data_IF_141301067147
#
_entry.id   IF_141301067147
#
_cell.length_a   1.000
_cell.length_b   1.000
_cell.length_c   1.000
_cell.angle_alpha   90.00
_cell.angle_beta   90.00
_cell.angle_gamma   90.00
#
_symmetry.space_group_name_H-M   'P 1'
#
loop_
_entity.id
_entity.type
_entity.pdbx_description
1 polymer ?
#
# COMPACT_ATOMS: atom_id res chain seq x y z
N UNK A 1 17.84 -24.50 -16.98
CA UNK A 1 18.19 -24.56 -15.37
C UNK A 1 16.52 -23.53 -15.32
N UNK A 2 15.38 -24.06 -14.98
CA UNK A 2 14.17 -22.79 -14.51
C UNK A 2 14.20 -23.01 -13.51
N UNK A 3 14.33 -21.69 -12.55
CA UNK A 3 14.36 -21.00 -11.74
C UNK A 3 12.86 -21.20 -11.58
N UNK A 4 12.46 -21.66 -10.05
CA UNK A 4 10.93 -22.24 -9.57
C UNK A 4 9.99 -20.53 -9.65
N UNK A 5 9.71 -20.71 -10.65
CA UNK A 5 8.68 -19.36 -10.33
C UNK A 5 7.73 -19.27 -9.60
N UNK A 6 7.42 -19.90 -8.23
CA UNK A 6 6.73 -20.42 -8.02
C UNK A 6 5.93 -19.00 -6.37
N UNK A 7 6.71 -17.75 -6.80
CA UNK A 7 6.98 -16.39 -5.91
C UNK A 7 6.34 -15.74 -6.86
N UNK A 8 5.73 -16.17 -8.27
CA UNK A 8 4.64 -14.94 -8.76
C UNK A 8 3.26 -15.65 -9.19
N UNK A 9 2.47 -14.31 -8.98
CA UNK A 9 1.01 -14.65 -9.07
C UNK A 9 0.63 -13.82 -9.87
N UNK A 10 -0.84 -14.24 -10.34
CA UNK A 10 -1.43 -12.77 -11.67
C UNK A 10 -1.85 -11.54 -10.06
N UNK A 11 -1.77 -10.56 -10.48
CA UNK A 11 -2.12 -9.55 -9.77
C UNK A 11 -4.08 -9.44 -9.19
N UNK A 12 -4.01 -9.45 -8.58
CA UNK A 12 -5.68 -9.60 -8.50
C UNK A 12 -6.40 -8.48 -8.69
N UNK A 13 -7.78 -8.34 -8.98
CA UNK A 13 -8.65 -7.15 -9.23
C UNK A 13 -8.61 -6.13 -8.16
N UNK A 14 -8.70 -6.61 -6.71
CA UNK A 14 -8.32 -5.73 -5.61
C UNK A 14 -6.89 -4.96 -6.02
N UNK A 15 -6.29 -4.80 -7.17
CA UNK A 15 -4.86 -3.90 -7.14
C UNK A 15 -4.94 -3.48 -8.66
N UNK A 16 -6.19 -3.42 -9.10
CA UNK A 16 -5.85 -2.94 -10.72
C UNK A 16 -6.28 -1.48 -10.14
N UNK A 17 -5.65 -0.46 -11.27
CA UNK A 17 -6.40 0.78 -11.07
C UNK A 17 -7.67 0.82 -11.40
N UNK A 18 -8.22 1.92 -10.76
CA UNK A 18 -9.55 2.44 -10.54
C UNK A 18 -9.68 3.17 -11.67
N UNK A 19 -8.67 4.09 -11.90
CA UNK A 19 -9.21 4.91 -13.13
C UNK A 19 -9.02 4.04 -14.58
N UNK A 20 -7.88 3.31 -14.69
CA UNK A 20 -7.96 2.27 -16.04
C UNK A 20 -8.48 1.09 -15.99
N UNK A 21 -9.33 0.73 -15.04
CA UNK A 21 -10.00 -0.60 -14.90
C UNK A 21 -9.31 -1.67 -15.32
N UNK A 22 -7.96 -1.73 -14.77
CA UNK A 22 -7.50 -2.92 -15.38
C UNK A 22 -5.99 -2.55 -14.49
N UNK A 23 -4.83 -3.36 -14.72
CA UNK A 23 -3.43 -3.27 -14.97
C UNK A 23 -2.69 -1.53 -14.58
N UNK A 24 -2.23 -1.33 -13.86
CA UNK A 24 -1.19 -0.15 -13.73
C UNK A 24 0.10 -0.36 -14.84
N UNK A 25 -0.23 0.04 -15.65
CA UNK A 25 1.20 0.48 -16.70
C UNK A 25 2.39 1.41 -16.84
N UNK A 26 1.99 2.50 -15.85
CA UNK A 26 2.97 3.07 -15.97
C UNK A 26 3.45 3.53 -14.30
N UNK A 27 4.31 4.31 -13.71
CA UNK A 27 5.15 4.76 -12.49
C UNK A 27 4.13 5.83 -12.00
N UNK A 28 3.84 6.45 -11.78
CA UNK A 28 3.17 7.89 -11.52
C UNK A 28 4.22 8.99 -11.16
N UNK A 29 4.90 8.76 -10.60
CA UNK A 29 6.44 9.71 -10.49
C UNK A 29 6.95 10.01 -11.51
N UNK A 30 7.39 9.00 -12.85
CA UNK A 30 8.51 9.02 -13.95
C UNK A 30 8.06 8.26 -15.03
N UNK A 31 6.45 7.99 -14.70
CA UNK A 31 5.71 7.36 -16.62
C UNK A 31 6.65 6.33 -17.32
N UNK A 32 7.50 5.53 -16.31
CA UNK A 32 8.16 4.40 -16.77
C UNK A 32 6.91 3.20 -16.77
N UNK A 33 7.59 2.58 -17.69
CA UNK A 33 6.69 1.07 -18.00
C UNK A 33 6.74 -0.03 -16.96
N UNK A 34 5.92 -0.38 -16.64
CA UNK A 34 5.86 -1.13 -15.12
C UNK A 34 5.46 -3.03 -15.49
N UNK A 35 5.09 -2.94 -16.35
CA UNK A 35 4.83 -3.86 -17.41
C UNK A 35 5.98 -5.15 -17.83
N UNK A 36 6.67 -4.21 -18.02
CA UNK A 36 8.56 -4.47 -18.97
C UNK A 36 8.84 -5.10 -17.71
N UNK A 37 8.73 -5.09 -16.75
CA UNK A 37 9.26 -6.13 -15.71
C UNK A 37 10.65 -5.94 -15.35
N UNK A 38 11.35 -4.84 -15.91
CA UNK A 38 12.87 -4.28 -15.58
C UNK A 38 12.98 -3.68 -13.82
N UNK A 39 11.92 -3.29 -13.57
CA UNK A 39 12.07 -3.39 -11.88
C UNK A 39 10.71 -3.33 -10.80
N UNK A 40 10.75 -3.63 -10.07
CA UNK A 40 9.92 -3.78 -8.80
C UNK A 40 8.96 -2.11 -8.82
N UNK A 41 7.98 -2.57 -8.46
CA UNK A 41 6.94 -1.70 -8.23
C UNK A 41 6.49 -1.97 -7.10
N UNK A 42 5.43 -0.76 -6.60
CA UNK A 42 4.28 -1.10 -5.11
C UNK A 42 3.27 -0.44 -5.61
N UNK A 43 2.16 -0.94 -5.33
CA UNK A 43 0.70 -0.62 -6.07
C UNK A 43 0.21 0.08 -4.11
N UNK A 44 -0.70 1.32 -4.31
CA UNK A 44 -0.53 1.60 -3.14
C UNK A 44 -2.18 2.01 -3.48
N UNK A 45 -3.17 1.28 -2.43
CA UNK A 45 -4.65 1.53 -2.74
C UNK A 45 -5.35 1.83 -1.61
N UNK A 46 -5.85 3.14 -1.30
CA UNK A 46 -6.75 3.45 0.04
C UNK A 46 -8.65 3.12 -0.28
N UNK A 47 -8.92 2.45 0.81
CA UNK A 47 -10.47 2.26 -0.09
C UNK A 47 -11.55 2.68 1.26
N UNK A 48 -12.50 3.10 1.20
CA UNK A 48 -13.48 3.94 2.42
C UNK A 48 -14.77 3.21 2.15
N UNK A 49 -15.18 2.03 3.19
CA UNK A 49 -16.61 1.04 3.22
C UNK A 49 -17.56 2.14 4.03
N UNK A 50 -18.80 1.86 3.45
CA UNK A 50 -19.94 2.69 4.10
C UNK A 50 -20.30 1.49 4.96
N UNK A 51 -20.51 2.08 6.15
CA UNK A 51 -20.92 0.80 7.45
C UNK A 51 -22.21 0.95 6.72
N UNK A 52 -22.85 -0.43 6.97
CA UNK A 52 -24.05 -0.71 6.76
C UNK A 52 -24.85 -1.00 5.32
N UNK A 53 -24.04 -0.46 5.02
CA UNK A 53 -24.28 -0.85 3.41
C UNK A 53 -22.97 -1.60 2.56
N UNK A 54 -23.28 -2.25 0.93
CA UNK A 54 -21.90 -3.14 0.56
C UNK A 54 -21.62 -1.77 -1.03
N UNK A 55 -21.47 -0.92 -0.12
CA UNK A 55 -20.69 -0.02 -0.99
C UNK A 55 -18.86 0.74 -0.68
N UNK A 56 -18.19 0.30 -1.15
CA UNK A 56 -16.79 1.19 -0.89
C UNK A 56 -16.52 2.02 -1.91
N UNK A 57 -16.05 2.92 -1.97
CA UNK A 57 -15.47 3.93 -2.83
C UNK A 57 -13.51 3.85 -2.92
N UNK A 58 -12.73 3.89 -4.10
CA UNK A 58 -11.60 4.31 -3.78
C UNK A 58 -11.50 5.93 -3.85
N UNK A 59 -10.59 5.37 -2.46
CA UNK A 59 -10.53 7.17 -2.56
C UNK A 59 -9.21 7.67 -3.05
N UNK A 60 -7.94 6.88 -3.08
CA UNK A 60 -6.92 6.85 -4.37
C UNK A 60 -6.22 5.75 -4.24
N UNK A 61 -5.60 5.39 -5.87
CA UNK A 61 -4.44 4.52 -5.94
C UNK A 61 -3.27 4.92 -7.21
N UNK A 62 -2.43 3.84 -6.54
CA UNK A 62 -1.63 4.65 -8.11
C UNK A 62 -0.51 3.41 -7.97
N UNK A 63 0.45 3.29 -8.96
CA UNK A 63 1.94 2.50 -8.96
C UNK A 63 3.05 3.24 -9.09
N UNK A 64 4.26 3.05 -8.19
CA UNK A 64 5.36 3.52 -8.32
C UNK A 64 6.22 2.60 -8.34
N UNK A 65 7.53 2.95 -9.66
CA UNK A 65 8.46 2.02 -9.26
C UNK A 65 9.81 2.47 -7.89
N UNK A 66 9.89 1.27 -7.66
CA UNK A 66 10.96 1.43 -6.49
C UNK A 66 11.84 2.04 -6.14
N UNK A 67 12.51 2.56 -7.83
CA UNK A 67 13.73 3.59 -7.48
C UNK A 67 13.16 5.12 -7.24
N UNK A 68 11.94 5.56 -8.03
CA UNK A 68 10.75 6.96 -7.23
C UNK A 68 10.35 6.73 -6.00
N UNK A 69 10.11 5.45 -5.25
CA UNK A 69 9.63 5.38 -4.23
C UNK A 69 10.67 5.48 -3.34
N UNK A 70 11.80 4.97 -3.70
CA UNK A 70 13.16 5.06 -2.79
C UNK A 70 13.80 6.51 -2.46
N UNK A 71 13.81 7.29 -3.84
CA UNK A 71 13.87 8.56 -3.90
C UNK A 71 12.96 9.75 -2.89
N UNK A 72 11.98 9.12 -3.06
CA UNK A 72 10.91 9.82 -2.13
C UNK A 72 11.23 9.17 -0.70
N UNK A 73 11.04 8.69 -0.22
CA UNK A 73 11.94 8.00 1.07
C UNK A 73 13.24 8.49 2.16
N UNK A 74 14.04 8.88 0.53
CA UNK A 74 15.51 9.90 1.18
C UNK A 74 15.44 10.65 1.51
N UNK A 75 13.94 11.69 1.05
CA UNK A 75 13.57 13.12 1.27
C UNK A 75 12.57 12.91 2.83
N UNK A 76 12.62 11.62 3.45
CA UNK A 76 11.55 12.10 4.35
C UNK A 76 12.67 11.93 5.75
N UNK A 77 12.18 12.18 6.57
CA UNK A 77 13.30 12.42 8.07
C UNK A 77 13.52 11.33 8.55
N UNK A 78 14.90 10.82 8.98
CA UNK A 78 15.38 9.75 9.84
C UNK A 78 14.47 9.55 11.01
N UNK A 79 14.50 9.96 11.60
CA UNK A 79 13.83 10.07 12.54
C UNK A 79 12.61 9.01 12.42
N UNK A 80 11.50 10.20 11.05
CA UNK A 80 10.65 9.25 11.20
C UNK A 80 10.00 8.00 10.82
N UNK A 81 11.25 7.94 9.94
CA UNK A 81 11.05 6.58 9.60
C UNK A 81 11.97 5.19 10.22
N UNK A 82 12.96 5.62 11.20
CA UNK A 82 13.28 4.96 12.27
C UNK A 82 12.31 4.48 13.02
N UNK A 83 11.52 5.53 13.53
CA UNK A 83 10.12 5.28 14.53
C UNK A 83 9.31 4.46 14.36
N UNK A 84 8.63 5.11 12.49
CA UNK A 84 7.32 3.88 12.11
C UNK A 84 8.12 2.36 12.09
N UNK A 85 9.54 2.01 11.35
CA UNK A 85 9.94 1.06 11.33
C UNK A 85 9.89 0.50 12.72
N UNK A 86 10.29 0.47 13.93
CA UNK A 86 10.44 0.33 15.36
C UNK A 86 8.95 -0.17 16.09
N UNK A 87 7.93 1.02 15.44
CA UNK A 87 6.23 0.47 15.60
C UNK A 87 6.00 -0.18 14.71
N UNK A 88 5.82 -0.85 13.42
CA UNK A 88 5.67 -1.77 12.91
C UNK A 88 6.18 -3.15 13.24
N UNK A 89 7.90 -3.27 13.36
CA UNK A 89 8.34 -4.36 13.81
C UNK A 89 7.61 -4.91 15.25
N UNK A 90 7.57 -3.93 16.43
CA UNK A 90 7.25 -4.73 17.63
C UNK A 90 5.59 -5.23 17.58
N UNK A 91 4.49 -4.57 16.48
CA UNK A 91 3.57 -5.13 16.29
C UNK A 91 3.62 -6.48 15.40
N UNK A 92 4.00 -6.16 14.48
CA UNK A 92 4.62 -7.76 13.82
C UNK A 92 5.16 -8.57 14.46
N UNK A 93 5.75 -8.56 15.20
CA UNK A 93 6.81 -9.33 16.78
C UNK A 93 5.61 -9.89 17.36
N UNK A 94 4.59 -9.47 17.55
CA UNK A 94 3.35 -9.69 18.43
C UNK A 94 2.32 -10.67 17.79
N UNK A 95 2.72 -11.10 16.59
CA UNK A 95 1.96 -11.54 15.60
C UNK A 95 2.48 -12.67 14.38
N UNK A 96 3.80 -13.16 15.05
CA UNK A 96 4.79 -13.85 14.09
C UNK A 96 4.62 -14.97 14.07
N UNK A 97 3.64 -15.80 14.79
CA UNK A 97 3.14 -17.03 14.45
C UNK A 97 2.15 -16.93 13.78
N UNK A 98 1.14 -16.20 13.79
CA UNK A 98 0.06 -15.83 12.60
C UNK A 98 0.02 -16.07 11.28
N UNK A 99 1.25 -14.84 11.41
CA UNK A 99 1.63 -14.39 10.24
C UNK A 99 3.09 -15.57 9.48
N UNK A 100 3.60 -16.39 10.41
CA UNK A 100 4.73 -17.23 9.80
C UNK A 100 3.37 -18.61 9.36
N UNK A 101 2.08 -18.59 9.83
CA UNK A 101 1.34 -19.75 9.07
C UNK A 101 0.23 -19.05 8.53
N UNK A 102 0.41 -17.98 7.49
CA UNK A 102 -0.40 -17.78 6.70
C UNK A 102 -0.10 -18.62 5.42
N UNK A 103 -1.55 -18.70 4.69
CA UNK A 103 -1.28 -19.50 3.60
C UNK A 103 -1.21 -18.64 2.37
N UNK A 104 0.10 -18.73 1.99
CA UNK A 104 0.26 -17.79 0.56
C UNK A 104 -0.14 -18.32 -0.69
N UNK A 105 -0.70 -19.45 -0.74
CA UNK A 105 -1.55 -19.45 -1.79
C UNK A 105 -2.98 -18.49 -2.00
N UNK A 106 -3.71 -18.08 -0.77
CA UNK A 106 -4.93 -17.66 -0.23
C UNK A 106 -4.50 -16.32 -0.53
N UNK A 107 -4.50 -15.59 -1.88
CA UNK A 107 -4.23 -14.43 -2.17
C UNK A 107 -4.83 -13.30 -1.30
N UNK A 108 -6.14 -13.63 -1.91
CA UNK A 108 -7.27 -12.78 -1.25
C UNK A 108 -7.36 -12.69 0.56
N UNK A 109 -6.65 -14.08 1.08
CA UNK A 109 -6.80 -14.08 2.51
C UNK A 109 -5.45 -13.04 3.08
N UNK A 110 -4.64 -13.25 2.26
CA UNK A 110 -3.41 -12.40 3.00
C UNK A 110 -3.74 -11.09 3.10
N UNK A 111 -4.76 -10.34 1.99
CA UNK A 111 -5.24 -8.43 2.30
C UNK A 111 -6.42 -8.83 3.19
N UNK A 112 -7.16 -9.85 3.21
CA UNK A 112 -8.02 -9.25 3.97
C UNK A 112 -8.68 -9.03 5.45
N UNK A 113 -7.54 -9.31 6.25
CA UNK A 113 -7.22 -8.71 7.59
C UNK A 113 -6.09 -7.70 7.57
N UNK A 114 -6.28 -6.48 9.03
CA UNK A 114 -5.33 -5.50 8.96
C UNK A 114 -3.89 -6.51 9.18
N UNK A 115 -2.50 -6.51 9.18
CA UNK A 115 -1.68 -6.89 8.87
C UNK A 115 -1.17 -6.66 10.74
N UNK A 116 -1.45 -5.63 11.61
CA UNK A 116 -1.38 -5.22 12.67
C UNK A 116 -2.34 -5.54 13.93
N UNK A 117 -3.55 -6.23 13.17
CA UNK A 117 -5.02 -5.96 14.21
C UNK A 117 -5.73 -7.35 13.97
N UNK A 118 -5.38 -7.85 12.92
CA UNK A 118 -6.08 -9.01 12.58
C UNK A 118 -8.01 -8.60 12.56
N UNK A 119 -8.27 -7.06 12.18
CA UNK A 119 -9.22 -6.57 12.10
C UNK A 119 -9.31 -6.74 10.14
N UNK A 120 -10.71 -7.28 9.66
CA UNK A 120 -11.28 -7.28 8.56
C UNK A 120 -11.88 -6.24 7.97
N UNK A 121 -11.24 -6.39 6.99
CA UNK A 121 -11.16 -5.17 5.85
C UNK A 121 -12.85 -4.81 5.84
N UNK A 122 -13.73 -5.53 6.06
CA UNK A 122 -14.76 -4.96 5.97
C UNK A 122 -15.57 -4.33 7.15
N UNK A 123 -15.14 -4.84 8.32
CA UNK A 123 -15.45 -4.00 9.48
C UNK A 123 -14.56 -2.22 9.45
N UNK A 124 -13.46 -2.32 8.57
CA UNK A 124 -13.16 -1.23 8.80
C UNK A 124 -13.68 0.17 7.91
N UNK A 125 -13.79 1.14 8.57
CA UNK A 125 -14.48 2.34 7.64
C UNK A 125 -13.53 2.94 6.56
N UNK A 126 -12.56 2.77 6.92
CA UNK A 126 -10.94 3.21 5.73
C UNK A 126 -9.77 2.34 6.11
N UNK A 127 -9.64 1.46 5.23
CA UNK A 127 -7.67 0.54 5.03
C UNK A 127 -7.13 1.14 3.51
N UNK A 128 -5.77 0.99 4.28
CA UNK A 128 -5.14 0.38 3.00
C UNK A 128 -4.87 -1.11 2.11
N UNK A 129 -4.25 -1.08 1.00
CA UNK A 129 -3.92 -2.40 0.68
C UNK A 129 -2.37 -1.78 -0.33
N UNK A 130 -1.28 -2.73 -0.07
CA UNK A 130 -0.33 -2.68 -0.93
C UNK A 130 0.69 -4.24 -0.86
N UNK A 131 0.60 -3.55 -2.54
CA UNK A 131 0.85 -4.67 -2.97
C UNK A 131 2.48 -4.81 -3.52
N UNK A 132 3.44 -5.73 -3.85
CA UNK A 132 4.81 -5.09 -4.50
C UNK A 132 4.45 -6.29 -5.65
N UNK A 133 5.11 -5.84 -6.80
CA UNK A 133 4.82 -6.35 -8.42
C UNK A 133 6.07 -6.16 -8.77
N UNK A 134 5.84 -6.90 -10.11
CA UNK A 134 7.39 -6.98 -11.45
C UNK A 134 6.48 -7.33 -12.66
N UNK A 135 6.59 -6.51 -13.68
CA UNK A 135 5.82 -6.95 -14.98
C UNK A 135 4.50 -6.90 -14.52
N UNK A 136 3.56 -8.02 -14.92
CA UNK A 136 1.80 -8.07 -14.47
C UNK A 136 2.20 -8.82 -13.61
N UNK A 137 2.99 -9.29 -12.94
CA UNK A 137 3.19 -10.10 -11.79
C UNK A 137 3.28 -9.56 -10.75
N UNK A 138 2.14 -10.29 -9.30
CA UNK A 138 2.41 -10.18 -7.60
C UNK A 138 3.36 -11.07 -7.08
N UNK A 139 4.17 -10.44 -6.85
CA UNK A 139 5.91 -10.89 -6.11
C UNK A 139 5.45 -11.22 -4.37
N UNK A 140 5.10 -12.47 -3.93
CA UNK A 140 4.79 -12.80 -2.99
C UNK A 140 6.16 -13.14 -2.18
N UNK A 141 6.99 -12.66 -2.74
CA UNK A 141 8.12 -12.47 -1.55
C UNK A 141 8.06 -11.17 -0.54
N UNK A 142 7.71 -10.50 -0.89
CA UNK A 142 6.80 -9.42 -0.21
C UNK A 142 4.97 -9.57 -0.44
N UNK A 143 4.47 -10.75 0.42
CA UNK A 143 3.08 -10.41 0.58
C UNK A 143 2.31 -9.80 0.36
N UNK A 144 1.30 -9.71 -0.15
CA UNK A 144 0.16 -8.26 -0.43
C UNK A 144 -0.20 -8.31 0.90
N UNK A 145 -0.98 -7.04 1.48
CA UNK A 145 -1.21 -7.16 2.99
C UNK A 145 -2.07 -5.67 2.89
N UNK A 146 -2.68 -5.41 4.16
CA UNK A 146 -3.74 -4.55 4.42
C UNK A 146 -3.16 -3.91 5.51
N UNK A 147 -3.26 -2.83 5.57
CA UNK A 147 -3.48 -1.45 7.02
C UNK A 147 -4.65 -0.92 7.33
N UNK A 148 -5.75 -1.29 8.43
CA UNK A 148 -7.11 -0.64 9.21
C UNK A 148 -6.58 0.60 9.44
N UNK A 149 -7.95 1.81 8.86
CA UNK A 149 -7.72 3.03 9.41
C UNK A 149 -7.04 3.39 10.90
N UNK A 150 -7.16 2.94 12.05
CA UNK A 150 -6.83 3.31 13.14
C UNK A 150 -5.41 2.59 13.19
N UNK A 151 -4.44 1.94 12.38
CA UNK A 151 -3.31 1.64 12.16
C UNK A 151 -2.68 2.98 11.67
N UNK A 152 -3.75 3.79 10.43
CA UNK A 152 -2.88 4.85 9.48
C UNK A 152 -3.01 5.80 10.50
N UNK A 153 -3.71 5.91 11.40
CA UNK A 153 -3.92 7.15 11.81
C UNK A 153 -2.67 7.34 13.15
N UNK A 154 -2.53 6.11 13.52
CA UNK A 154 -0.82 5.97 14.76
C UNK A 154 -0.08 6.11 14.28
N UNK A 155 0.23 5.12 13.04
CA UNK A 155 1.06 5.63 11.88
C UNK A 155 1.77 7.23 11.74
N UNK A 156 0.15 7.73 10.81
CA UNK A 156 0.51 9.61 10.44
C UNK A 156 0.87 10.24 11.98
N UNK A 157 0.71 10.03 13.20
CA UNK A 157 0.48 10.54 14.40
C UNK A 157 2.25 10.91 14.70
N UNK A 158 3.02 9.68 13.87
CA UNK A 158 4.68 9.47 14.10
C UNK A 158 5.34 10.15 13.33
N UNK A 159 4.73 10.90 12.62
CA UNK A 159 5.59 11.48 11.12
C UNK A 159 5.90 12.68 11.55
N UNK A 160 6.82 13.37 11.42
CA UNK A 160 7.41 14.77 11.66
C UNK A 160 7.07 15.68 10.47
N UNK A 161 7.05 17.32 10.76
CA UNK A 161 6.37 17.86 10.09
C UNK A 161 7.44 17.56 8.41
N UNK A 162 8.86 17.78 8.71
CA UNK A 162 9.62 17.39 7.62
C UNK A 162 8.70 15.92 6.49
N UNK A 163 8.34 14.88 7.14
CA UNK A 163 8.11 13.65 6.60
C UNK A 163 6.43 13.84 5.53
N UNK A 164 5.59 14.73 6.91
CA UNK A 164 4.30 15.06 6.54
C UNK A 164 4.21 15.88 5.37
N UNK A 165 5.30 16.71 4.78
CA UNK A 165 5.54 17.93 3.78
C UNK A 165 5.88 17.27 2.54
N UNK A 166 6.92 16.12 3.02
CA UNK A 166 7.02 15.19 1.79
C UNK A 166 5.99 14.41 1.16
N UNK A 167 5.16 13.81 2.16
CA UNK A 167 3.95 12.94 1.72
C UNK A 167 3.14 13.73 0.74
N UNK A 168 2.68 15.30 2.15
CA UNK A 168 1.70 15.98 0.98
C UNK A 168 2.25 16.85 -0.17
N UNK A 169 3.20 17.22 -0.40
CA UNK A 169 3.95 17.33 -1.82
C UNK A 169 3.74 16.33 -2.81
N UNK A 170 3.96 15.36 -2.45
CA UNK A 170 3.68 14.01 -3.66
C UNK A 170 1.95 13.59 -3.75
N UNK A 171 1.44 13.37 -2.62
CA UNK A 171 0.24 13.85 -2.90
C UNK A 171 -0.43 14.69 -3.49
N UNK A 172 -0.23 15.87 -3.54
CA UNK A 172 -0.44 17.33 -4.11
C UNK A 172 -0.43 17.66 -5.25
N UNK A 173 1.01 16.70 -5.91
CA UNK A 173 1.19 16.87 -7.22
C UNK A 173 0.79 15.92 -7.94
N UNK A 174 0.12 14.85 -7.41
CA UNK A 174 -0.33 13.98 -8.16
C UNK A 174 -1.81 13.24 -8.34
N UNK A 175 -2.21 13.81 -7.01
CA UNK A 175 -3.84 14.03 -6.91
C UNK A 175 -3.94 15.17 -6.58
N UNK A 176 -4.54 15.59 -7.84
CA UNK A 176 -5.84 17.00 -7.27
C UNK A 176 -6.67 16.91 -6.60
N UNK A 177 -7.04 17.46 -5.30
CA UNK A 177 -8.24 17.24 -4.51
C UNK A 177 -8.69 18.47 -4.89
N UNK A 178 -10.22 18.57 -5.67
CA UNK A 178 -10.94 19.29 -5.67
C UNK A 178 -11.44 19.98 -4.12
N UNK A 179 -11.31 21.28 -3.44
CA UNK A 179 -11.34 21.40 -2.21
C UNK A 179 -12.30 20.56 -1.50
N UNK A 180 -11.75 20.45 -0.61
CA UNK A 180 -12.88 19.52 0.49
C UNK A 180 -13.54 18.21 -0.52
N UNK A 181 -13.39 17.36 -1.18
CA UNK A 181 -13.40 15.61 -1.85
C UNK A 181 -12.36 15.09 -0.71
N UNK A 182 -11.34 15.16 0.25
CA UNK A 182 -10.74 14.63 1.54
C UNK A 182 -11.30 15.49 2.14
N UNK A 183 -12.28 14.89 3.23
CA UNK A 183 -11.74 15.50 4.43
C UNK A 183 -12.20 13.90 5.15
N UNK A 184 -11.24 13.54 6.03
CA UNK A 184 -10.07 13.94 6.66
C UNK A 184 -9.30 13.96 5.52
N UNK A 185 -8.09 14.40 5.46
CA UNK A 185 -6.10 14.08 4.29
C UNK A 185 -6.59 12.45 3.71
N UNK A 186 -6.19 12.36 2.98
CA UNK A 186 -6.01 11.00 2.44
C UNK A 186 -4.67 10.64 3.14
N UNK A 187 -4.02 10.12 4.13
CA UNK A 187 -3.20 8.79 4.35
C UNK A 187 -2.39 8.81 3.81
N UNK A 188 -1.12 8.66 3.22
CA UNK A 188 -0.32 8.38 2.63
C UNK A 188 0.79 7.92 3.02
N UNK A 189 1.56 6.40 3.23
CA UNK A 189 2.44 5.88 3.79
C UNK A 189 3.72 5.47 3.26
N UNK A 190 3.41 5.42 1.99
CA UNK A 190 4.78 4.78 0.88
C UNK A 190 5.78 4.85 1.59
N UNK A 191 5.97 3.17 2.20
CA UNK A 191 6.40 2.80 3.30
C UNK A 191 7.39 1.30 2.25
#
# INVERSE_FOLDING_TARGET
MAQDNSHFQDIPEAFHSFENEGLFTHCIECERDLLKGDCDYVIEKAVRNYQGFKAEDVIFDYAICMPCAMEIQQRMSKESMETIQEYMQERLLKRQNELQNRDLTDIEGLYSKCMFTDEDKSNCEEYQVFAFCRGNKLNLQMPPYMVSGPILDEISELLSDETRDELNGFFNKHFSPAPGIFNPDPRLILI
#
